data_IF_958292837072
#
_entry.id   IF_958292837072
#
_cell.length_a   1.000
_cell.length_b   1.000
_cell.length_c   1.000
_cell.angle_alpha   90.00
_cell.angle_beta   90.00
_cell.angle_gamma   90.00
#
_symmetry.space_group_name_H-M   'P 1'
#
loop_
_entity.id
_entity.type
_entity.pdbx_description
1 polymer ?
#
# COMPACT_ATOMS: atom_id res chain seq x y z
N UNK A 1 -18.12 -17.84 46.63
CA UNK A 1 -18.98 -17.66 45.32
C UNK A 1 -20.09 -19.37 45.92
N UNK A 2 -21.05 -18.62 45.27
CA UNK A 2 -22.15 -19.81 45.47
C UNK A 2 -22.17 -21.58 44.27
N UNK A 3 -22.64 -22.53 44.71
CA UNK A 3 -22.24 -23.46 43.79
C UNK A 3 -23.02 -23.16 42.15
N UNK A 4 -23.96 -22.34 42.30
CA UNK A 4 -24.19 -21.85 40.68
C UNK A 4 -23.91 -20.98 39.73
N UNK A 5 -23.17 -19.89 40.85
CA UNK A 5 -21.40 -19.07 40.33
C UNK A 5 -20.43 -19.89 39.60
N UNK A 6 -20.26 -20.83 40.55
CA UNK A 6 -19.17 -21.98 40.25
C UNK A 6 -19.31 -22.51 38.68
N UNK A 7 -20.69 -23.22 38.81
CA UNK A 7 -21.15 -23.77 37.60
C UNK A 7 -21.28 -22.88 36.36
N UNK A 8 -21.50 -21.81 36.15
CA UNK A 8 -21.73 -20.48 35.11
C UNK A 8 -20.43 -20.28 34.85
N UNK A 9 -18.95 -20.12 35.76
CA UNK A 9 -17.57 -20.06 35.90
C UNK A 9 -16.98 -21.10 34.88
N UNK A 10 -17.65 -22.02 35.12
CA UNK A 10 -16.91 -23.63 34.40
C UNK A 10 -17.72 -23.45 33.37
N UNK A 11 -18.93 -22.77 32.84
CA UNK A 11 -19.41 -23.30 32.01
C UNK A 11 -18.77 -22.35 30.97
N UNK A 12 -18.84 -21.27 31.02
CA UNK A 12 -18.46 -20.09 30.70
C UNK A 12 -16.46 -20.00 30.09
N UNK A 13 -16.16 -20.78 31.15
CA UNK A 13 -14.76 -21.14 30.38
C UNK A 13 -14.32 -22.55 29.75
N UNK A 14 -15.41 -23.01 29.48
CA UNK A 14 -15.82 -24.56 28.81
C UNK A 14 -16.04 -23.96 27.59
N UNK A 15 -17.23 -23.00 27.52
CA UNK A 15 -17.52 -22.19 26.25
C UNK A 15 -16.67 -21.50 25.88
N UNK A 16 -15.97 -21.34 26.07
CA UNK A 16 -14.72 -20.00 25.66
C UNK A 16 -14.00 -20.70 24.91
N UNK A 17 -13.11 -21.94 25.36
CA UNK A 17 -12.17 -22.65 24.90
C UNK A 17 -13.14 -23.14 23.99
N UNK A 18 -14.08 -23.70 23.82
CA UNK A 18 -14.44 -24.40 22.25
C UNK A 18 -15.03 -23.36 21.11
N UNK A 19 -15.29 -21.79 21.49
CA UNK A 19 -15.34 -21.13 20.61
C UNK A 19 -13.75 -20.52 20.05
N UNK A 20 -12.83 -20.90 20.59
CA UNK A 20 -11.70 -20.63 20.51
C UNK A 20 -11.03 -21.36 19.44
N UNK A 21 -11.11 -22.83 19.93
CA UNK A 21 -10.64 -23.80 19.22
C UNK A 21 -11.38 -23.76 17.78
N UNK A 22 -12.96 -23.59 17.81
CA UNK A 22 -13.38 -23.76 16.58
C UNK A 22 -13.16 -22.50 15.68
N UNK A 23 -12.55 -21.18 16.33
CA UNK A 23 -11.91 -20.45 15.39
C UNK A 23 -10.80 -20.81 14.87
N UNK A 24 -9.91 -21.39 15.49
CA UNK A 24 -8.63 -21.81 15.06
C UNK A 24 -8.53 -23.36 13.98
N UNK A 25 -9.56 -23.60 13.81
CA UNK A 25 -10.04 -24.38 12.88
C UNK A 25 -10.76 -23.79 11.69
N UNK A 26 -11.06 -22.56 11.74
CA UNK A 26 -11.60 -21.61 10.62
C UNK A 26 -13.08 -22.03 10.34
N UNK A 27 -13.76 -22.40 11.47
CA UNK A 27 -15.25 -22.56 11.79
C UNK A 27 -15.32 -21.88 12.21
N UNK A 28 -15.91 -20.46 11.57
CA UNK A 28 -15.92 -19.04 11.97
C UNK A 28 -17.62 -19.09 12.35
N UNK A 29 -18.74 -19.49 11.46
CA UNK A 29 -19.92 -19.71 11.87
C UNK A 29 -20.18 -20.21 13.27
N UNK A 30 -19.92 -21.36 13.42
CA UNK A 30 -19.97 -22.47 14.70
C UNK A 30 -19.18 -21.08 15.91
N UNK A 31 -18.27 -20.98 15.71
CA UNK A 31 -17.89 -19.88 16.86
C UNK A 31 -18.23 -18.49 17.25
N UNK A 32 -19.36 -18.12 16.31
CA UNK A 32 -20.25 -16.89 16.19
C UNK A 32 -21.23 -17.71 17.47
N UNK A 33 -22.17 -18.54 16.88
CA UNK A 33 -23.00 -19.73 17.37
C UNK A 33 -22.55 -19.66 19.25
N UNK A 34 -21.29 -20.12 19.47
CA UNK A 34 -21.05 -20.42 20.49
C UNK A 34 -20.71 -19.00 21.45
N UNK A 35 -20.41 -18.15 21.22
CA UNK A 35 -20.06 -16.60 21.71
C UNK A 35 -21.20 -15.70 22.13
N UNK A 36 -22.00 -16.43 20.64
CA UNK A 36 -24.00 -15.64 21.44
C UNK A 36 -24.12 -16.30 22.79
N UNK A 37 -23.88 -17.95 22.61
CA UNK A 37 -24.53 -18.71 23.77
C UNK A 37 -24.02 -18.16 25.30
N UNK A 38 -22.81 -17.61 25.29
CA UNK A 38 -22.07 -17.26 26.26
C UNK A 38 -22.26 -15.85 26.75
N UNK A 39 -23.03 -15.06 25.58
CA UNK A 39 -23.46 -13.94 25.96
C UNK A 39 -24.86 -14.08 26.05
N UNK A 40 -25.58 -14.97 26.24
CA UNK A 40 -26.26 -14.83 26.65
C UNK A 40 -26.72 -15.43 28.20
N UNK A 41 -25.67 -15.73 28.34
CA UNK A 41 -25.53 -16.13 30.67
C UNK A 41 -24.68 -14.81 31.04
N UNK A 42 -23.73 -14.31 29.44
CA UNK A 42 -22.94 -13.05 30.10
C UNK A 42 -23.49 -11.81 29.40
N UNK A 43 -24.21 -11.09 29.34
CA UNK A 43 -24.50 -9.85 28.37
C UNK A 43 -22.64 -8.62 28.53
N UNK A 44 -22.60 -9.02 29.33
CA UNK A 44 -21.29 -8.27 29.31
C UNK A 44 -19.79 -8.78 29.41
N UNK A 45 -19.68 -9.34 28.82
CA UNK A 45 -18.63 -10.20 28.69
C UNK A 45 -17.93 -9.99 27.46
N UNK A 46 -16.82 -9.15 28.01
CA UNK A 46 -15.24 -8.46 26.91
C UNK A 46 -14.82 -9.49 25.66
N UNK A 47 -14.62 -10.70 26.39
CA UNK A 47 -14.05 -10.95 25.86
C UNK A 47 -14.69 -11.84 24.62
N UNK A 48 -15.76 -12.37 24.53
CA UNK A 48 -17.12 -13.08 23.99
C UNK A 48 -17.41 -12.25 22.85
N UNK A 49 -17.67 -10.95 22.97
CA UNK A 49 -17.70 -9.45 22.38
C UNK A 49 -16.72 -9.71 21.40
N UNK A 50 -15.42 -10.04 22.07
CA UNK A 50 -14.14 -9.53 21.25
C UNK A 50 -14.10 -10.52 19.96
N UNK A 51 -14.29 -12.17 20.59
CA UNK A 51 -14.14 -13.12 19.80
C UNK A 51 -15.39 -12.95 18.56
N UNK A 52 -16.32 -12.75 18.74
CA UNK A 52 -17.59 -12.65 18.30
C UNK A 52 -17.31 -11.83 17.09
N UNK A 53 -17.01 -10.20 17.31
CA UNK A 53 -15.96 -9.44 16.21
C UNK A 53 -15.44 -9.88 15.26
N UNK A 54 -14.54 -10.99 15.87
CA UNK A 54 -13.23 -11.46 14.82
C UNK A 54 -14.15 -12.53 14.21
N UNK A 55 -15.02 -13.10 14.48
CA UNK A 55 -15.82 -14.42 13.92
C UNK A 55 -16.30 -13.96 12.72
N UNK A 56 -17.25 -12.68 12.91
CA UNK A 56 -17.64 -12.08 12.18
C UNK A 56 -16.88 -11.46 11.12
N UNK A 57 -15.58 -10.74 11.08
CA UNK A 57 -14.76 -10.29 10.19
C UNK A 57 -14.34 -11.04 9.69
N UNK A 58 -13.91 -12.58 9.60
CA UNK A 58 -13.52 -13.46 9.30
C UNK A 58 -14.55 -13.78 8.26
N UNK A 59 -16.24 -14.27 8.39
CA UNK A 59 -17.09 -14.24 7.50
C UNK A 59 -17.52 -12.69 6.77
N UNK A 60 -17.02 -12.03 6.76
CA UNK A 60 -16.94 -10.75 5.83
C UNK A 60 -18.34 -9.88 6.22
N UNK A 61 -18.57 -10.30 7.57
CA UNK A 61 -20.24 -9.90 7.55
C UNK A 61 -19.70 -8.32 8.86
N UNK A 62 -19.18 -7.33 8.18
CA UNK A 62 -18.26 -5.95 8.81
C UNK A 62 -19.40 -5.27 9.39
N UNK A 63 -20.55 -5.16 9.13
CA UNK A 63 -21.57 -4.39 10.11
C UNK A 63 -21.38 -5.51 11.57
N UNK A 64 -21.96 -6.37 11.44
CA UNK A 64 -21.87 -7.72 12.94
C UNK A 64 -20.59 -7.05 13.72
N UNK A 65 -19.55 -7.51 12.72
CA UNK A 65 -18.35 -6.90 13.54
C UNK A 65 -18.10 -5.83 13.80
N UNK A 66 -18.46 -4.73 13.57
CA UNK A 66 -18.67 -3.56 14.26
C UNK A 66 -19.37 -3.78 15.04
N UNK A 67 -20.60 -3.76 15.28
CA UNK A 67 -21.77 -4.03 16.72
C UNK A 67 -21.04 -5.02 17.17
N UNK A 68 -20.54 -5.62 17.78
CA UNK A 68 -19.57 -6.72 18.52
C UNK A 68 -18.53 -5.64 18.79
N UNK A 69 -17.86 -5.59 18.53
CA UNK A 69 -16.46 -4.46 19.05
C UNK A 69 -17.34 -2.95 19.36
N UNK A 70 -17.86 -2.39 18.89
CA UNK A 70 -18.49 -1.25 19.52
C UNK A 70 -19.39 -1.43 21.16
N UNK A 71 -19.89 -3.30 21.23
CA UNK A 71 -20.25 -3.38 22.37
C UNK A 71 -19.05 -3.86 23.26
N UNK A 72 -17.87 -4.07 22.76
CA UNK A 72 -16.69 -4.35 23.72
C UNK A 72 -16.26 -2.64 24.45
N UNK A 73 -16.07 -1.74 23.57
CA UNK A 73 -16.18 -0.42 23.57
C UNK A 73 -17.03 0.05 24.57
N UNK A 74 -18.09 0.14 24.29
CA UNK A 74 -19.03 0.69 25.49
C UNK A 74 -18.96 -0.08 26.81
N UNK A 75 -18.08 -1.23 27.00
CA UNK A 75 -18.01 -2.18 28.08
C UNK A 75 -16.35 -1.71 28.69
N UNK A 76 -15.63 -1.92 27.85
CA UNK A 76 -14.51 -1.46 28.18
C UNK A 76 -13.37 -0.31 26.92
N UNK A 77 -13.47 0.84 27.58
CA UNK A 77 -13.28 1.94 26.86
C UNK A 77 -11.88 1.69 26.41
N UNK A 78 -11.24 1.21 27.11
CA UNK A 78 -9.26 0.79 26.55
C UNK A 78 -9.04 -0.40 26.07
N UNK A 79 -10.11 -1.31 25.46
CA UNK A 79 -9.53 -2.54 25.23
C UNK A 79 -9.09 -2.35 23.37
N UNK A 80 -7.64 -2.43 23.73
CA UNK A 80 -6.83 -1.99 22.48
C UNK A 80 -7.24 -3.17 21.11
N UNK A 81 -7.55 -4.22 21.71
CA UNK A 81 -7.62 -4.96 20.19
C UNK A 81 -9.50 -4.59 19.63
N UNK A 82 -10.22 -3.81 20.37
CA UNK A 82 -11.65 -3.79 19.71
C UNK A 82 -11.16 -2.13 19.00
N UNK A 83 -10.87 -1.57 19.85
CA UNK A 83 -10.25 -0.05 18.82
C UNK A 83 -9.66 -0.19 17.49
N UNK A 84 -8.66 -1.12 17.38
CA UNK A 84 -7.67 -1.27 16.27
C UNK A 84 -8.68 -1.43 15.63
N UNK A 85 -9.48 -3.44 15.92
CA UNK A 85 -10.56 -3.57 14.68
C UNK A 85 -11.01 -3.05 14.20
N UNK A 86 -11.87 -1.71 15.15
CA UNK A 86 -13.07 -0.93 14.18
C UNK A 86 -12.50 -0.13 13.93
N UNK A 87 -11.14 0.66 13.57
CA UNK A 87 -10.39 1.51 13.28
C UNK A 87 -9.79 0.82 11.46
N UNK A 88 -9.63 -0.49 11.39
CA UNK A 88 -9.73 -1.24 10.55
C UNK A 88 -10.83 -1.48 9.78
N UNK A 89 -12.01 -1.73 10.11
CA UNK A 89 -13.06 -1.74 9.64
C UNK A 89 -13.80 -0.56 9.04
N UNK A 90 -13.54 0.71 9.80
CA UNK A 90 -13.81 1.94 9.26
C UNK A 90 -13.00 2.31 7.73
N UNK A 91 -11.05 1.74 8.09
CA UNK A 91 -10.41 2.17 6.82
C UNK A 91 -10.83 1.54 5.98
N UNK A 92 -11.68 0.02 5.77
CA UNK A 92 -11.95 -0.26 5.11
C UNK A 92 -13.56 -0.20 4.24
N UNK A 93 -14.67 0.27 5.26
CA UNK A 93 -15.82 1.11 4.94
C UNK A 93 -15.27 1.99 4.03
N UNK A 94 -14.41 2.77 4.21
CA UNK A 94 -13.91 3.71 3.57
C UNK A 94 -13.04 3.57 2.20
N UNK A 95 -12.71 2.80 2.23
CA UNK A 95 -12.05 2.04 0.98
C UNK A 95 -12.84 1.48 0.01
N UNK A 96 -14.22 1.12 0.06
CA UNK A 96 -15.22 0.97 -0.38
C UNK A 96 -15.89 1.78 -0.69
N UNK A 97 -16.43 3.25 0.10
CA UNK A 97 -16.78 4.55 -0.45
C UNK A 97 -15.58 5.32 -1.61
N UNK A 98 -14.34 4.53 -1.43
CA UNK A 98 -13.13 5.39 -1.77
C UNK A 98 -12.97 4.53 -3.63
N UNK A 99 -13.74 3.25 -3.64
CA UNK A 99 -14.14 2.48 -4.77
C UNK A 99 -15.70 2.98 -5.49
N UNK A 100 -15.63 4.47 -5.54
CA UNK A 100 -16.17 4.87 -6.52
C UNK A 100 -15.42 4.93 -8.22
N UNK A 101 -14.70 4.14 -8.32
CA UNK A 101 -14.35 3.54 -9.93
C UNK A 101 -12.49 3.70 -10.11
N UNK A 102 -12.42 2.69 -9.78
CA UNK A 102 -11.36 1.95 -10.27
C UNK A 102 -11.73 0.68 -10.69
N UNK A 103 -11.97 0.65 -12.22
CA UNK A 103 -12.13 -0.78 -12.60
C UNK A 103 -10.81 -1.53 -12.35
N UNK A 104 -10.97 -2.52 -11.52
CA UNK A 104 -10.00 -3.68 -11.37
C UNK A 104 -10.40 -4.57 -12.59
N UNK A 105 -9.33 -3.83 -14.06
CA UNK A 105 -8.91 -4.40 -15.23
C UNK A 105 -8.50 -5.66 -14.71
N UNK A 106 -9.39 -6.63 -15.21
CA UNK A 106 -8.38 -8.26 -15.38
C UNK A 106 -6.97 -8.36 -15.95
N UNK A 107 -5.94 -8.26 -15.74
CA UNK A 107 -4.64 -8.34 -16.17
C UNK A 107 -4.42 -8.88 -17.22
N UNK A 108 -5.39 -9.00 -18.44
CA UNK A 108 -5.68 -9.52 -19.88
C UNK A 108 -6.43 -8.61 -20.88
N UNK A 109 -6.59 -7.42 -20.25
CA UNK A 109 -7.38 -6.09 -21.19
C UNK A 109 -7.35 -4.85 -20.68
N UNK A 110 -5.16 -5.12 -21.20
CA UNK A 110 -4.68 -3.90 -21.08
C UNK A 110 -3.72 -3.39 -22.31
N UNK A 111 -4.64 -3.15 -23.84
CA UNK A 111 -3.81 -1.87 -24.39
C UNK A 111 -4.01 -0.81 -24.23
N UNK A 112 -3.97 0.01 -23.16
CA UNK A 112 -3.89 1.03 -22.47
C UNK A 112 -2.06 1.73 -22.11
N UNK A 113 -2.01 2.48 -23.08
CA UNK A 113 -0.55 2.55 -22.97
C UNK A 113 0.15 3.50 -21.66
N UNK A 114 1.23 2.52 -20.85
CA UNK A 114 1.18 2.58 -19.34
C UNK A 114 1.66 3.97 -19.70
N UNK A 115 1.17 5.20 -18.24
CA UNK A 115 1.90 6.36 -18.31
C UNK A 115 1.55 7.54 -18.76
N UNK A 116 0.44 7.32 -19.29
CA UNK A 116 -0.64 8.40 -20.04
C UNK A 116 -1.24 9.31 -18.47
N UNK A 117 -1.87 8.78 -18.23
CA UNK A 117 -2.75 9.15 -17.41
C UNK A 117 -1.92 9.10 -15.75
N UNK A 118 -2.12 10.01 -14.70
CA UNK A 118 -2.35 10.27 -13.17
C UNK A 118 -3.02 11.11 -12.62
N UNK A 119 -3.03 10.16 -11.72
CA UNK A 119 -4.03 11.16 -10.61
C UNK A 119 -3.37 11.70 -9.32
N UNK A 120 -3.07 13.06 -9.36
CA UNK A 120 -2.19 13.47 -8.50
C UNK A 120 -3.37 14.64 -7.41
N UNK A 121 -2.76 14.60 -6.36
CA UNK A 121 -2.83 15.63 -5.29
C UNK A 121 -2.68 16.93 -5.77
N UNK A 122 -3.43 17.85 -5.09
CA UNK A 122 -3.16 19.36 -5.13
C UNK A 122 -2.54 20.47 -3.86
N UNK A 123 -1.72 20.71 -3.80
CA UNK A 123 -1.31 21.71 -3.00
C UNK A 123 -1.59 23.04 -2.74
N UNK A 124 -1.41 24.30 -2.26
CA UNK A 124 -1.76 25.42 -2.17
C UNK A 124 -3.51 24.91 -2.29
N UNK A 125 -3.97 24.76 -1.47
CA UNK A 125 -5.45 24.77 -1.95
C UNK A 125 -6.06 26.06 -2.00
N UNK A 126 -7.23 26.36 -3.09
CA UNK A 126 -7.91 27.78 -3.00
C UNK A 126 -8.98 28.22 -1.75
N UNK A 127 -9.39 29.34 -1.50
CA UNK A 127 -9.92 29.22 -0.32
C UNK A 127 -11.16 28.37 -0.25
N UNK A 128 -11.96 27.71 1.24
CA UNK A 128 -12.90 27.01 1.28
C UNK A 128 -14.32 27.23 0.27
N UNK A 129 -14.51 28.44 0.08
CA UNK A 129 -15.96 29.27 -0.36
C UNK A 129 -15.60 28.72 -2.05
N UNK A 130 -14.32 29.06 -2.77
CA UNK A 130 -14.24 28.63 -4.16
C UNK A 130 -14.32 26.92 -4.82
N UNK A 131 -13.64 26.40 -3.49
CA UNK A 131 -13.38 25.18 -3.42
C UNK A 131 -15.06 23.86 -3.38
N UNK A 132 -16.04 24.95 -2.42
CA UNK A 132 -16.99 24.39 -2.05
C UNK A 132 -17.91 24.52 -3.11
N UNK A 133 -17.85 25.11 -4.72
CA UNK A 133 -18.44 25.02 -5.86
C UNK A 133 -17.94 23.59 -6.83
N UNK A 134 -16.77 22.91 -6.36
CA UNK A 134 -16.22 22.01 -7.55
C UNK A 134 -16.57 20.61 -6.77
N UNK A 135 -16.88 19.92 -7.76
CA UNK A 135 -17.50 18.53 -7.49
C UNK A 135 -16.99 17.34 -8.22
N UNK A 136 -16.56 16.23 -8.30
CA UNK A 136 -16.04 15.23 -8.77
C UNK A 136 -16.74 15.14 -10.13
N UNK A 137 -15.79 15.33 -11.18
CA UNK A 137 -15.94 14.86 -12.33
C UNK A 137 -16.13 16.19 -13.40
N UNK A 138 -15.76 17.19 -12.65
CA UNK A 138 -15.60 18.72 -13.04
C UNK A 138 -14.28 18.63 -13.91
N UNK A 139 -14.33 19.26 -14.89
CA UNK A 139 -13.32 19.59 -15.50
C UNK A 139 -12.15 20.73 -15.48
N UNK A 140 -11.05 20.57 -15.28
CA UNK A 140 -10.40 21.93 -14.60
C UNK A 140 -8.86 22.01 -16.28
N UNK A 141 -8.85 23.48 -15.56
CA UNK A 141 -7.46 23.85 -16.71
C UNK A 141 -6.00 23.55 -16.12
N UNK A 142 -4.97 23.20 -17.33
CA UNK A 142 -3.99 22.87 -16.39
C UNK A 142 -2.87 24.11 -16.99
N UNK A 143 -2.15 24.68 -16.05
CA UNK A 143 -1.64 25.99 -16.88
C UNK A 143 -0.29 26.52 -16.20
N UNK A 144 0.93 26.63 -16.88
CA UNK A 144 1.66 26.70 -16.82
C UNK A 144 2.24 27.55 -15.93
N UNK A 145 2.97 27.90 -15.07
CA UNK A 145 3.68 29.24 -14.39
C UNK A 145 5.04 28.65 -14.14
N UNK A 146 5.64 29.04 -15.19
CA UNK A 146 7.12 28.60 -15.11
C UNK A 146 7.27 27.46 -15.01
N UNK A 147 8.08 26.59 -13.38
CA UNK A 147 8.23 25.16 -13.29
C UNK A 147 6.83 24.80 -12.54
N UNK A 148 6.09 25.96 -12.62
CA UNK A 148 4.74 25.09 -11.41
C UNK A 148 3.81 24.27 -12.36
N UNK A 149 2.87 24.19 -12.18
CA UNK A 149 1.84 23.49 -12.76
C UNK A 149 0.09 24.01 -12.13
N UNK A 150 -0.59 24.90 -12.17
CA UNK A 150 -1.63 25.54 -11.28
C UNK A 150 -2.45 25.17 -11.82
N UNK A 151 -4.19 24.59 -11.17
CA UNK A 151 -4.93 24.14 -11.53
C UNK A 151 -6.12 25.34 -11.46
N UNK A 152 -7.20 25.64 -12.59
CA UNK A 152 -7.96 26.80 -12.45
C UNK A 152 -9.28 26.30 -13.50
N UNK A 153 -10.18 26.46 -12.76
CA UNK A 153 -11.90 25.83 -13.52
C UNK A 153 -11.93 26.66 -14.54
N UNK A 154 -13.00 26.00 -15.69
CA UNK A 154 -13.81 26.70 -16.44
C UNK A 154 -13.88 28.27 -15.98
N UNK A 155 -13.86 29.10 -14.80
CA UNK A 155 -14.64 30.32 -14.66
C UNK A 155 -13.19 30.97 -14.68
N UNK A 156 -11.57 30.41 -14.69
CA UNK A 156 -10.33 30.80 -14.36
C UNK A 156 -10.12 31.35 -13.07
N UNK A 157 -10.47 30.61 -12.03
CA UNK A 157 -10.52 30.31 -10.74
C UNK A 157 -9.17 29.74 -10.20
N UNK A 158 -9.05 29.65 -9.46
CA UNK A 158 -7.45 29.11 -9.30
C UNK A 158 -7.92 28.47 -8.33
N UNK A 159 -7.55 26.80 -8.49
CA UNK A 159 -8.15 25.81 -7.35
C UNK A 159 -6.96 25.22 -6.59
N UNK A 160 -5.62 25.10 -7.29
CA UNK A 160 -4.54 24.84 -6.18
C UNK A 160 -3.00 24.69 -7.33
N UNK A 161 -2.26 23.79 -6.96
CA UNK A 161 -1.29 23.44 -7.72
C UNK A 161 -1.20 21.97 -7.84
N UNK A 162 -0.50 21.37 -8.40
CA UNK A 162 0.07 20.03 -8.79
C UNK A 162 1.75 20.24 -8.28
N UNK A 163 1.61 19.19 -7.55
CA UNK A 163 3.14 18.80 -6.75
C UNK A 163 4.01 18.60 -7.64
N UNK A 164 5.32 19.54 -6.73
CA UNK A 164 6.32 20.48 -7.72
C UNK A 164 7.27 19.27 -8.56
N UNK A 165 7.25 17.63 -7.95
CA UNK A 165 8.25 17.20 -9.31
C UNK A 165 7.15 16.52 -10.55
N UNK A 166 6.13 16.01 -10.17
CA UNK A 166 5.22 16.49 -11.22
C UNK A 166 5.19 17.34 -11.87
N UNK A 167 4.45 18.52 -11.65
CA UNK A 167 4.43 19.68 -12.37
C UNK A 167 5.90 20.49 -12.75
N UNK A 168 6.93 19.93 -12.63
CA UNK A 168 8.13 20.83 -13.53
C UNK A 168 8.25 19.22 -14.47
N UNK A 169 8.52 17.81 -14.30
CA UNK A 169 7.92 17.47 -15.63
C UNK A 169 6.87 17.51 -16.37
N UNK A 170 5.96 17.85 -16.29
CA UNK A 170 4.16 17.90 -17.33
C UNK A 170 4.96 19.35 -17.91
N UNK A 171 5.28 20.36 -17.09
CA UNK A 171 5.31 21.71 -17.52
C UNK A 171 6.43 22.06 -18.66
N UNK A 172 7.08 20.55 -18.62
CA UNK A 172 8.90 20.57 -19.70
C UNK A 172 8.19 19.64 -21.15
N UNK A 173 6.66 18.45 -20.93
CA UNK A 173 6.28 18.83 -21.83
C UNK A 173 5.30 18.96 -22.34
N UNK A 174 4.66 19.93 -21.87
CA UNK A 174 4.00 20.83 -22.33
C UNK A 174 4.42 21.89 -23.22
N UNK A 175 5.46 22.34 -22.64
CA UNK A 175 6.52 23.49 -23.28
C UNK A 175 6.83 22.13 -24.27
N UNK A 176 7.18 21.59 -24.58
CA UNK A 176 7.34 20.56 -25.97
C UNK A 176 6.43 20.32 -26.52
N UNK A 177 5.11 20.51 -27.02
CA UNK A 177 3.76 20.70 -27.43
C UNK A 177 2.82 18.89 -26.90
N UNK A 178 3.18 18.93 -25.74
CA UNK A 178 2.12 17.84 -25.44
C UNK A 178 0.48 18.49 -24.83
N UNK A 179 -0.01 18.00 -25.32
CA UNK A 179 -1.50 18.45 -24.27
C UNK A 179 -2.21 17.38 -23.69
N UNK A 180 -2.83 18.05 -22.45
CA UNK A 180 -3.02 17.28 -21.20
C UNK A 180 -4.72 17.61 -20.89
N UNK A 181 -5.57 16.80 -20.66
CA UNK A 181 -6.71 16.98 -19.86
C UNK A 181 -6.47 16.66 -18.92
N UNK A 182 -8.01 17.34 -17.93
CA UNK A 182 -7.70 17.24 -16.43
C UNK A 182 -8.71 17.33 -15.67
N UNK A 183 -9.66 16.79 -14.84
CA UNK A 183 -10.73 16.32 -14.13
C UNK A 183 -10.60 16.12 -12.76
N UNK A 184 -11.43 17.05 -12.11
CA UNK A 184 -11.46 16.54 -10.54
C UNK A 184 -12.07 15.16 -10.02
N UNK A 185 -11.14 14.35 -9.63
CA UNK A 185 -11.58 13.46 -8.71
C UNK A 185 -12.21 13.46 -7.26
N UNK A 186 -11.30 13.51 -6.81
CA UNK A 186 -12.03 14.22 -4.72
C UNK A 186 -12.05 15.87 -4.49
N UNK A 187 -12.45 16.84 -4.35
CA UNK A 187 -12.95 17.57 -3.69
C UNK A 187 -13.41 17.32 -2.16
N UNK A 188 -12.75 17.58 -1.18
CA UNK A 188 -12.96 17.12 -0.04
C UNK A 188 -12.54 18.62 0.99
N UNK A 189 -13.00 18.82 1.76
CA UNK A 189 -12.85 20.32 2.40
C UNK A 189 -11.44 20.80 2.72
N UNK A 190 -10.35 19.76 2.82
CA UNK A 190 -8.88 20.29 3.05
C UNK A 190 -7.66 19.45 1.75
N UNK A 191 -8.52 18.70 0.75
CA UNK A 191 -7.93 17.80 0.04
C UNK A 191 -8.91 18.09 -1.54
N UNK A 192 -7.97 17.92 -2.39
CA UNK A 192 -8.34 18.28 -3.70
C UNK A 192 -7.40 16.97 -4.84
N UNK A 193 -7.98 16.38 -5.61
CA UNK A 193 -7.11 15.62 -6.30
C UNK A 193 -7.85 15.44 -7.81
N UNK A 194 -6.59 15.71 -8.69
CA UNK A 194 -7.31 15.59 -10.26
C UNK A 194 -6.21 14.72 -10.99
N UNK A 195 -6.97 13.84 -11.88
CA UNK A 195 -6.74 13.12 -12.88
C UNK A 195 -6.19 13.82 -14.23
N UNK A 196 -5.16 13.64 -14.27
CA UNK A 196 -4.40 14.39 -15.78
C UNK A 196 -4.63 13.22 -16.44
N UNK A 197 -4.35 13.70 -17.46
CA UNK A 197 -4.66 12.49 -19.08
C UNK A 197 -4.12 13.35 -19.93
N UNK A 198 -2.59 12.31 -20.81
CA UNK A 198 -2.45 13.11 -22.01
C UNK A 198 -3.06 13.10 -23.30
N UNK A 199 -3.49 13.74 -23.94
CA UNK A 199 -4.07 13.64 -25.12
C UNK A 199 -3.32 14.03 -26.12
N UNK A 200 -2.51 14.68 -26.42
CA UNK A 200 -1.95 14.44 -27.38
C UNK A 200 -0.28 14.19 -26.91
N UNK A 201 0.55 13.82 -27.67
CA UNK A 201 2.10 13.61 -27.30
C UNK A 201 3.06 13.98 -28.90
N UNK A 202 3.48 15.44 -28.64
CA UNK A 202 4.45 15.70 -29.57
C UNK A 202 5.07 14.70 -30.13
N UNK A 203 5.41 14.61 -31.67
CA UNK A 203 6.60 13.74 -31.86
C UNK A 203 7.97 13.90 -31.45
N UNK A 204 7.99 15.46 -30.53
CA UNK A 204 9.57 15.75 -30.52
C UNK A 204 9.38 15.18 -28.66
N UNK A 205 8.96 14.65 -28.27
CA UNK A 205 8.64 13.98 -26.76
C UNK A 205 8.09 12.67 -26.98
N UNK A 206 8.10 11.69 -27.61
CA UNK A 206 7.89 10.26 -28.55
C UNK A 206 8.88 9.86 -27.23
N UNK A 207 8.38 8.90 -26.72
CA UNK A 207 9.61 8.07 -25.19
C UNK A 207 9.29 8.26 -23.99
N UNK A 208 8.98 9.92 -23.80
CA UNK A 208 8.77 10.28 -22.24
C UNK A 208 7.21 10.36 -22.01
N UNK A 209 7.42 9.10 -20.91
CA UNK A 209 6.11 8.81 -20.17
C UNK A 209 5.97 10.11 -19.14
N UNK A 210 4.71 10.46 -19.33
CA UNK A 210 3.98 12.01 -18.54
C UNK A 210 3.80 11.38 -17.00
N UNK A 211 3.68 9.95 -16.95
CA UNK A 211 3.17 9.65 -15.68
C UNK A 211 4.39 8.37 -15.37
N UNK A 212 5.42 8.32 -15.02
CA UNK A 212 6.22 7.10 -14.83
C UNK A 212 5.51 5.90 -13.21
N UNK A 213 6.07 4.70 -13.40
CA UNK A 213 5.33 3.93 -12.41
C UNK A 213 6.82 4.57 -11.28
N UNK A 214 6.28 4.76 -9.65
CA UNK A 214 7.20 4.89 -8.73
C UNK A 214 8.20 4.44 -8.59
N UNK A 215 9.40 4.63 -8.74
CA UNK A 215 10.98 4.21 -8.60
C UNK A 215 11.87 3.96 -10.24
N UNK A 216 11.12 4.26 -11.45
CA UNK A 216 11.79 4.30 -12.58
C UNK A 216 12.30 5.63 -12.84
N UNK A 217 11.78 6.77 -12.28
CA UNK A 217 12.66 7.81 -12.20
C UNK A 217 14.07 8.12 -11.93
N UNK A 218 14.19 7.16 -10.81
CA UNK A 218 15.47 7.39 -10.29
C UNK A 218 16.61 6.16 -11.22
N UNK A 219 15.45 5.43 -12.22
CA UNK A 219 16.35 4.71 -13.17
C UNK A 219 16.83 5.28 -14.27
N UNK A 220 16.24 5.95 -14.91
CA UNK A 220 16.73 6.86 -15.57
C UNK A 220 17.96 8.44 -15.89
N UNK A 221 18.03 8.83 -14.55
CA UNK A 221 18.58 9.62 -14.61
C UNK A 221 20.33 9.34 -14.51
N UNK A 222 20.80 8.53 -13.99
CA UNK A 222 22.35 8.00 -13.78
C UNK A 222 22.23 7.21 -15.45
N UNK A 223 21.74 6.93 -16.37
CA UNK A 223 21.88 6.14 -17.89
C UNK A 223 22.26 7.43 -18.24
N UNK A 224 21.27 8.74 -18.00
CA UNK A 224 21.90 9.74 -19.25
C UNK A 224 23.18 10.78 -19.04
N UNK A 225 23.57 11.02 -17.90
CA UNK A 225 24.55 11.60 -16.99
C UNK A 225 25.90 10.62 -18.03
N UNK A 226 26.12 9.63 -17.85
CA UNK A 226 26.79 7.99 -18.43
C UNK A 226 27.09 8.25 -19.55
N UNK A 227 25.74 8.51 -20.49
CA UNK A 227 25.58 8.69 -21.91
C UNK A 227 26.39 9.87 -22.63
N UNK A 228 27.05 10.95 -21.54
CA UNK A 228 27.67 12.12 -22.40
C UNK A 228 29.04 12.40 -22.13
N UNK A 229 29.51 11.32 -21.80
CA UNK A 229 31.25 11.55 -21.84
C UNK A 229 31.67 10.13 -22.55
N UNK A 230 31.94 10.07 -23.82
CA UNK A 230 32.50 9.72 -24.30
C UNK A 230 32.78 10.33 -25.44
N UNK A 231 33.90 11.18 -25.82
CA UNK A 231 34.03 12.15 -26.95
C UNK A 231 35.57 12.56 -27.06
N UNK A 232 36.24 11.67 -26.87
CA UNK A 232 37.50 11.84 -27.26
C UNK A 232 38.40 10.78 -28.31
N UNK A 233 38.76 10.71 -29.55
CA UNK A 233 39.50 10.44 -30.30
C UNK A 233 40.92 9.98 -30.21
N UNK A 234 41.17 9.14 -29.98
CA UNK A 234 42.94 8.70 -30.59
C UNK A 234 43.20 7.47 -30.90
N UNK A 235 43.46 7.33 -32.18
CA UNK A 235 44.60 6.32 -32.95
C UNK A 235 45.24 6.46 -32.70
N UNK A 236 46.21 5.22 -32.04
CA UNK A 236 46.54 3.86 -33.17
C UNK A 236 47.86 3.53 -32.65
N UNK A 237 48.20 1.58 -32.98
CA UNK A 237 49.01 1.06 -33.37
C UNK A 237 50.00 0.52 -31.89
N UNK A 238 49.61 -0.57 -31.27
CA UNK A 238 50.65 -1.57 -31.82
C UNK A 238 50.57 -2.92 -31.84
N UNK A 239 50.77 -3.91 -32.53
CA UNK A 239 50.88 -4.83 -32.83
C UNK A 239 51.45 -5.73 -31.59
N UNK A 240 50.76 -7.06 -31.39
CA UNK A 240 51.64 -8.22 -30.95
C UNK A 240 50.91 -9.66 -30.66
N UNK A 241 51.51 -10.79 -31.31
CA UNK A 241 51.27 -12.14 -32.15
C UNK A 241 51.15 -12.99 -31.28
N UNK A 242 49.92 -13.83 -31.49
CA UNK A 242 50.04 -15.68 -31.26
C UNK A 242 49.77 -15.94 -29.90
N UNK A 243 49.13 -16.97 -29.49
CA UNK A 243 49.02 -18.25 -30.61
C UNK A 243 48.61 -19.49 -29.97
N UNK A 244 47.06 -20.31 -30.27
CA UNK A 244 46.96 -21.26 -30.04
C UNK A 244 46.15 -21.87 -28.66
N UNK A 245 44.92 -22.58 -28.51
CA UNK A 245 44.41 -23.26 -28.79
C UNK A 245 44.92 -25.00 -27.68
N UNK A 246 43.90 -24.86 -26.67
CA UNK A 246 43.66 -26.73 -26.21
C UNK A 246 44.64 -27.53 -25.79
N UNK A 247 44.49 -28.08 -24.37
CA UNK A 247 43.66 -29.33 -23.82
C UNK A 247 44.32 -29.71 -22.49
N UNK A 248 43.39 -30.06 -22.13
CA UNK A 248 43.04 -31.31 -20.71
C UNK A 248 43.87 -31.41 -19.92
N UNK A 249 43.10 -32.05 -18.82
CA UNK A 249 43.51 -32.55 -17.40
C UNK A 249 43.21 -32.69 -16.30
N UNK A 250 42.64 -33.69 -16.09
CA UNK A 250 41.92 -34.16 -14.61
C UNK A 250 42.63 -33.55 -13.13
N UNK A 251 42.17 -32.69 -11.96
CA UNK A 251 42.38 -33.78 -11.26
C UNK A 251 41.59 -33.23 -9.54
N UNK A 252 40.63 -33.93 -9.39
CA UNK A 252 39.56 -34.34 -8.08
C UNK A 252 40.54 -34.69 -6.87
N UNK A 253 40.80 -33.56 -5.54
CA UNK A 253 40.95 -33.83 -4.28
C UNK A 253 40.39 -33.20 -3.64
N UNK A 254 39.93 -34.20 -2.76
CA UNK A 254 38.65 -34.80 -1.32
C UNK A 254 39.76 -34.74 -0.72
N UNK A 255 40.08 -34.61 0.79
CA UNK A 255 40.36 -34.73 1.75
C UNK A 255 41.11 -33.76 2.85
N UNK A 256 40.55 -33.82 4.12
CA UNK A 256 39.95 -34.40 5.14
C UNK A 256 39.70 -33.56 6.28
N UNK A 257 38.55 -33.94 7.33
CA UNK A 257 38.54 -33.72 8.74
C UNK A 257 39.84 -34.29 9.66
N UNK A 258 40.15 -33.70 10.47
CA UNK A 258 41.03 -33.59 11.79
C UNK A 258 39.93 -34.00 13.18
N UNK A 259 39.47 -34.62 13.58
CA UNK A 259 38.95 -34.75 15.08
C UNK A 259 40.27 -34.66 16.36
N UNK A 260 39.78 -35.03 17.02
CA UNK A 260 40.82 -35.30 18.25
C UNK A 260 42.04 -34.53 19.31
N UNK A 261 41.90 -34.12 20.38
CA UNK A 261 41.50 -35.29 21.12
C UNK A 261 41.38 -34.39 22.99
N UNK A 262 40.31 -34.66 23.79
CA UNK A 262 40.49 -35.20 25.30
C UNK A 262 41.05 -34.30 26.11
N UNK A 263 40.60 -34.12 27.22
CA UNK A 263 40.73 -34.73 28.25
C UNK A 263 41.24 -33.88 29.26
N UNK A 264 41.30 -33.49 30.31
CA UNK A 264 40.87 -34.11 31.76
C UNK A 264 40.72 -32.48 32.64
N UNK A 265 39.85 -32.56 33.54
CA UNK A 265 39.95 -32.97 35.00
C UNK A 265 39.76 -32.08 36.31
N UNK A 266 39.03 -32.29 37.48
CA UNK A 266 39.10 -31.41 38.71
C UNK A 266 38.05 -30.25 38.78
N UNK A 267 36.91 -30.63 39.36
CA UNK A 267 36.24 -29.80 39.89
C UNK A 267 37.08 -29.08 41.45
N UNK A 268 36.30 -27.90 42.03
CA UNK A 268 36.06 -28.05 43.64
C UNK A 268 34.85 -26.84 44.29
N UNK A 269 34.19 -27.45 44.54
CA UNK A 269 33.20 -26.97 46.12
C UNK A 269 34.11 -26.10 46.75
N UNK A 270 33.59 -24.72 47.46
CA UNK A 270 33.21 -24.56 48.72
C UNK A 270 33.03 -23.45 49.00
N UNK A 271 32.01 -23.22 49.84
CA UNK A 271 31.81 -21.70 51.07
C UNK A 271 29.92 -21.20 50.05
#
# INVERSE_FOLDING_TARGET
MTREEERLVRYKQQRSKEAIDLAMQGRWQDAVDVNQEILSNFPRDVDAFNRLGRAYMELGQLVKATEAYSRTVEIDPYNAIANRNLRRIADMDQSEEDEVDTDHVAPHHFIEEIGKSGTVVLYDLAPKEKRARMVAGDNVVLKVDGSSLVVENKRGEYMGRVEPRTAQRLARLITGGNQYSATIVRAKADMMSVIIRETYQDPSQAGKLSFPPRGVDELRAYEAEVALKDDTPYEEDSEDESGYTIIGGDEIEVLSEDSDDSEDDTGNEDD
#
